data_IF_618461341007
#
_entry.id   IF_618461341007
#
_cell.length_a   1.000
_cell.length_b   1.000
_cell.length_c   1.000
_cell.angle_alpha   90.00
_cell.angle_beta   90.00
_cell.angle_gamma   90.00
#
_symmetry.space_group_name_H-M   'P 1'
#
loop_
_entity.id
_entity.type
_entity.pdbx_description
1 polymer ?
#
# COMPACT_ATOMS: atom_id res chain seq x y z
N UNK A 1 24.14 -33.47 48.26
CA UNK A 1 22.84 -32.67 48.07
C UNK A 1 23.32 -32.00 46.53
N UNK A 2 23.13 -33.06 45.43
CA UNK A 2 23.07 -32.44 43.92
C UNK A 2 21.74 -31.61 43.69
N UNK A 3 21.84 -30.80 43.60
CA UNK A 3 20.69 -29.70 43.10
C UNK A 3 20.52 -30.54 41.36
N UNK A 4 20.05 -31.08 40.91
CA UNK A 4 19.03 -31.29 39.50
C UNK A 4 18.52 -30.41 39.21
N UNK A 5 19.62 -29.39 38.28
CA UNK A 5 18.47 -28.52 37.26
C UNK A 5 17.77 -29.26 36.76
N UNK A 6 16.49 -29.51 36.24
CA UNK A 6 15.32 -29.87 34.98
C UNK A 6 15.64 -29.13 33.99
N UNK A 7 16.69 -29.22 33.56
CA UNK A 7 17.12 -28.77 31.95
C UNK A 7 15.62 -29.15 31.16
N UNK A 8 14.89 -28.43 31.36
CA UNK A 8 13.23 -29.36 30.34
C UNK A 8 13.95 -29.42 28.62
N UNK A 9 14.04 -30.41 28.44
CA UNK A 9 14.58 -30.73 26.73
C UNK A 9 13.80 -29.72 25.78
N UNK A 10 14.32 -28.81 25.13
CA UNK A 10 13.73 -27.49 24.30
C UNK A 10 13.20 -28.80 23.50
N UNK A 11 11.88 -28.55 23.42
CA UNK A 11 10.96 -29.48 22.78
C UNK A 11 10.98 -29.14 20.91
N UNK A 12 10.98 -30.34 20.48
CA UNK A 12 11.54 -30.03 18.74
C UNK A 12 10.67 -29.33 18.11
N UNK A 13 11.18 -28.04 16.85
CA UNK A 13 10.79 -27.48 16.49
C UNK A 13 9.04 -27.83 15.70
N UNK A 14 9.51 -28.78 15.20
CA UNK A 14 7.82 -29.74 14.81
C UNK A 14 6.69 -29.94 15.46
N UNK A 15 7.64 -30.57 17.12
CA UNK A 15 6.28 -30.70 17.89
C UNK A 15 5.49 -29.23 18.40
N UNK A 16 6.46 -27.94 18.18
CA UNK A 16 6.06 -27.01 18.55
C UNK A 16 4.82 -26.25 17.41
N UNK A 17 5.22 -26.21 16.52
CA UNK A 17 4.66 -26.01 15.26
C UNK A 17 3.04 -26.94 15.07
N UNK A 18 3.11 -28.38 15.40
CA UNK A 18 2.13 -28.82 15.49
C UNK A 18 1.24 -29.14 16.95
N UNK A 19 1.43 -28.24 17.75
CA UNK A 19 0.93 -28.06 19.12
C UNK A 19 0.64 -26.82 19.40
N UNK A 20 0.96 -25.95 18.53
CA UNK A 20 -0.10 -24.29 17.90
C UNK A 20 -1.12 -24.77 17.25
N UNK A 21 -0.85 -25.77 16.47
CA UNK A 21 -2.14 -25.78 15.38
C UNK A 21 -3.54 -26.44 16.19
N UNK A 22 -2.54 -27.29 17.16
CA UNK A 22 -4.18 -28.09 18.41
C UNK A 22 -4.52 -27.38 19.10
N UNK A 23 -3.78 -26.06 19.11
CA UNK A 23 -4.19 -25.27 20.56
C UNK A 23 -4.88 -24.13 20.17
N UNK A 24 -5.55 -23.68 18.68
CA UNK A 24 -5.09 -22.39 18.39
C UNK A 24 -6.84 -21.78 19.59
N UNK A 25 -7.29 -22.88 20.14
CA UNK A 25 -8.69 -21.57 21.03
C UNK A 25 -7.67 -22.01 22.62
N UNK A 26 -7.09 -22.44 23.11
CA UNK A 26 -6.74 -22.73 24.24
C UNK A 26 -5.52 -21.50 24.95
N UNK A 27 -5.96 -21.35 26.47
CA UNK A 27 -4.80 -20.57 26.97
C UNK A 27 -3.38 -21.21 26.68
N UNK A 28 -3.23 -22.20 26.57
CA UNK A 28 -1.70 -22.69 26.55
C UNK A 28 -0.95 -22.03 25.45
N UNK A 29 -1.56 -21.52 24.36
CA UNK A 29 -1.47 -21.64 23.00
C UNK A 29 -0.10 -20.36 23.32
N UNK A 30 -0.38 -19.26 23.98
CA UNK A 30 0.89 -18.20 24.71
C UNK A 30 2.42 -18.94 24.77
N UNK A 31 2.25 -20.00 25.50
CA UNK A 31 3.44 -20.39 25.82
C UNK A 31 3.85 -20.76 25.18
N UNK A 32 3.16 -21.92 23.76
CA UNK A 32 3.72 -22.10 22.52
C UNK A 32 4.03 -21.20 21.76
N UNK A 33 3.38 -20.34 21.42
CA UNK A 33 4.25 -18.80 20.85
C UNK A 33 5.20 -18.43 21.50
N UNK A 34 5.35 -18.04 22.43
CA UNK A 34 6.61 -17.51 23.34
C UNK A 34 7.90 -18.04 23.32
N UNK A 35 7.36 -19.77 23.13
CA UNK A 35 9.23 -20.52 22.90
C UNK A 35 9.03 -20.42 21.05
N UNK A 36 8.11 -20.26 20.48
CA UNK A 36 8.60 -20.02 19.37
C UNK A 36 9.07 -19.06 18.67
N UNK A 37 8.71 -18.11 19.64
CA UNK A 37 9.33 -16.77 19.01
C UNK A 37 11.09 -16.68 19.78
N UNK A 38 11.25 -17.28 20.74
CA UNK A 38 12.36 -17.09 21.45
C UNK A 38 13.42 -18.24 20.60
N UNK A 39 12.81 -19.24 19.55
CA UNK A 39 13.96 -19.33 18.50
C UNK A 39 14.01 -18.85 17.70
N UNK A 40 13.11 -17.96 16.85
CA UNK A 40 13.48 -17.17 15.97
C UNK A 40 13.65 -15.74 16.16
N UNK A 41 14.00 -15.22 17.48
CA UNK A 41 14.09 -13.81 17.60
C UNK A 41 15.79 -14.11 18.65
N UNK A 42 15.60 -15.20 19.42
CA UNK A 42 16.32 -15.33 20.86
C UNK A 42 16.91 -14.33 21.95
N UNK A 43 17.84 -14.31 22.90
CA UNK A 43 17.49 -13.30 24.05
C UNK A 43 19.16 -12.87 23.83
N UNK A 44 19.11 -11.69 25.04
CA UNK A 44 20.76 -11.39 25.25
C UNK A 44 21.59 -12.61 25.89
N UNK A 45 20.60 -13.99 26.17
CA UNK A 45 21.34 -14.67 26.68
C UNK A 45 21.35 -16.27 25.89
N UNK A 46 20.42 -16.15 24.63
CA UNK A 46 19.97 -16.95 24.23
C UNK A 46 20.17 -16.78 22.46
N UNK A 47 21.34 -17.46 22.20
CA UNK A 47 21.43 -17.25 20.91
C UNK A 47 20.64 -17.94 19.96
N UNK A 48 20.37 -17.24 18.64
CA UNK A 48 19.29 -17.95 17.34
C UNK A 48 20.72 -18.76 16.72
N UNK A 49 20.13 -20.32 16.72
CA UNK A 49 20.83 -21.46 16.17
C UNK A 49 19.84 -21.57 14.82
N UNK A 50 20.45 -20.70 13.88
CA UNK A 50 19.92 -20.92 11.84
C UNK A 50 19.06 -22.33 11.69
N UNK A 51 20.00 -23.71 12.32
CA UNK A 51 19.16 -25.00 12.16
C UNK A 51 18.20 -25.32 12.52
N UNK A 52 17.98 -24.55 14.17
CA UNK A 52 16.53 -24.88 14.57
C UNK A 52 15.47 -23.52 13.74
N UNK A 53 15.61 -22.67 13.31
CA UNK A 53 14.90 -21.51 12.91
C UNK A 53 14.70 -22.27 11.17
N UNK A 54 15.60 -22.98 10.71
CA UNK A 54 15.41 -23.64 9.59
C UNK A 54 13.95 -24.88 9.44
N UNK A 55 14.44 -25.49 10.71
CA UNK A 55 13.84 -26.91 11.24
C UNK A 55 12.63 -26.33 11.49
N UNK A 56 12.29 -24.99 12.06
CA UNK A 56 10.92 -24.70 12.51
C UNK A 56 10.29 -24.02 11.47
N UNK A 57 10.77 -23.42 10.23
CA UNK A 57 10.28 -22.96 9.82
C UNK A 57 9.57 -23.99 8.72
N UNK A 58 10.39 -25.00 8.40
CA UNK A 58 10.16 -26.44 7.51
C UNK A 58 8.60 -26.63 8.12
N UNK A 59 8.95 -27.02 9.11
CA UNK A 59 7.52 -27.08 10.35
C UNK A 59 5.88 -26.08 10.08
N UNK A 60 6.48 -25.31 10.28
CA UNK A 60 5.25 -24.32 10.08
C UNK A 60 4.11 -24.57 8.59
N UNK A 61 5.25 -24.59 7.53
CA UNK A 61 4.65 -24.81 6.61
C UNK A 61 3.96 -25.78 5.93
N UNK A 62 4.69 -26.93 6.53
CA UNK A 62 4.39 -28.15 6.58
C UNK A 62 3.11 -28.55 7.04
N UNK A 63 2.84 -27.68 8.37
CA UNK A 63 1.51 -27.83 8.88
C UNK A 63 0.27 -26.54 8.47
N UNK A 64 1.23 -25.94 7.82
CA UNK A 64 -0.01 -24.67 7.23
C UNK A 64 -0.62 -23.39 8.10
N UNK A 65 0.30 -23.89 9.39
CA UNK A 65 0.29 -22.89 10.56
C UNK A 65 0.73 -21.50 10.40
N UNK A 66 1.13 -20.73 9.54
CA UNK A 66 1.05 -19.80 9.10
C UNK A 66 -0.44 -18.74 8.64
N UNK A 67 -1.46 -19.74 8.03
CA UNK A 67 -2.62 -19.28 7.61
C UNK A 67 -3.60 -19.85 8.82
N UNK A 68 -3.74 -20.77 9.30
CA UNK A 68 -4.37 -20.91 10.71
C UNK A 68 -4.09 -19.60 11.73
N UNK A 69 -3.08 -18.95 11.87
CA UNK A 69 -2.22 -17.60 12.57
C UNK A 69 -2.77 -16.62 12.02
N UNK A 70 -3.06 -16.33 10.85
CA UNK A 70 -3.64 -15.57 10.42
C UNK A 70 -5.09 -15.42 10.15
N UNK A 71 -5.60 -16.19 10.12
CA UNK A 71 -6.94 -16.15 10.08
C UNK A 71 -7.63 -15.78 11.58
N UNK A 72 -6.88 -16.52 12.70
CA UNK A 72 -7.11 -16.63 14.26
C UNK A 72 -6.86 -15.17 14.98
N UNK A 73 -5.82 -14.70 14.46
CA UNK A 73 -4.90 -13.30 15.20
C UNK A 73 -5.89 -12.50 16.11
N UNK A 74 -7.42 -12.45 14.96
CA UNK A 74 -8.00 -11.52 15.87
C UNK A 74 -8.35 -12.29 17.76
N UNK A 75 -8.48 -13.39 17.48
CA UNK A 75 -8.62 -14.19 18.58
C UNK A 75 -8.01 -14.58 19.42
N UNK A 76 -6.67 -14.42 19.38
CA UNK A 76 -5.36 -14.49 20.29
C UNK A 76 -5.65 -13.21 21.28
N UNK A 77 -4.82 -13.59 22.62
CA UNK A 77 -4.70 -12.70 23.78
C UNK A 77 -3.68 -11.84 23.52
N UNK A 78 -3.46 -10.50 23.91
CA UNK A 78 -2.89 -9.50 23.40
C UNK A 78 -1.01 -9.81 23.26
N UNK A 79 -0.21 -10.51 24.30
CA UNK A 79 0.33 -11.18 23.87
C UNK A 79 0.87 -11.83 23.04
N UNK A 80 0.00 -12.43 23.19
CA UNK A 80 0.18 -13.66 21.64
C UNK A 80 0.11 -13.06 20.04
N UNK A 81 -0.55 -12.07 20.22
CA UNK A 81 -0.57 -11.70 19.15
C UNK A 81 0.38 -10.76 18.76
N UNK A 82 1.16 -10.05 19.85
CA UNK A 82 2.40 -9.84 19.89
C UNK A 82 3.81 -10.88 19.04
N UNK A 83 3.55 -11.98 20.30
CA UNK A 83 4.47 -13.11 19.25
C UNK A 83 4.37 -13.50 18.27
N UNK A 84 2.57 -13.80 17.63
CA UNK A 84 2.44 -14.07 16.26
C UNK A 84 3.44 -12.82 15.38
N UNK A 85 3.01 -11.71 15.42
CA UNK A 85 3.61 -10.83 14.98
C UNK A 85 5.04 -10.78 14.38
N UNK A 86 5.95 -11.12 15.68
CA UNK A 86 7.27 -11.11 15.67
C UNK A 86 8.00 -12.28 15.34
N UNK A 87 7.43 -13.50 15.42
CA UNK A 87 7.64 -15.09 14.56
C UNK A 87 6.67 -14.88 13.23
N UNK A 88 6.09 -14.08 12.29
CA UNK A 88 5.63 -13.97 11.25
C UNK A 88 6.91 -13.17 10.58
N UNK A 89 7.05 -11.94 11.06
CA UNK A 89 8.34 -11.18 10.71
C UNK A 89 9.91 -11.79 10.45
N UNK A 90 10.02 -12.74 11.72
CA UNK A 90 11.43 -13.56 11.34
C UNK A 90 11.28 -14.31 10.09
N UNK A 91 9.68 -15.27 10.20
CA UNK A 91 9.71 -16.36 8.97
C UNK A 91 9.65 -15.70 7.52
N UNK A 92 9.69 -14.48 7.36
CA UNK A 92 8.98 -13.70 6.08
C UNK A 92 11.01 -13.00 5.71
N UNK A 93 11.63 -12.93 6.29
CA UNK A 93 13.18 -12.73 6.20
C UNK A 93 13.91 -14.13 6.59
N UNK A 94 13.73 -15.05 6.91
CA UNK A 94 14.66 -15.95 7.12
C UNK A 94 14.90 -16.66 5.64
N UNK A 95 16.36 -17.03 5.41
CA UNK A 95 17.00 -17.29 4.20
C UNK A 95 17.92 -18.78 4.96
N UNK A 96 17.88 -19.75 4.71
CA UNK A 96 18.65 -20.74 4.57
C UNK A 96 20.00 -20.61 4.06
N UNK A 97 20.93 -20.89 5.08
CA UNK A 97 22.43 -20.30 4.38
C UNK A 97 22.82 -21.45 3.23
N UNK A 98 22.45 -22.01 3.16
CA UNK A 98 22.56 -22.79 1.52
C UNK A 98 21.48 -22.39 0.64
N UNK A 99 20.43 -21.61 0.01
CA UNK A 99 19.74 -21.49 -0.73
C UNK A 99 20.10 -20.77 -1.74
N UNK A 100 19.78 -21.54 -2.50
CA UNK A 100 20.16 -21.47 -4.01
C UNK A 100 18.93 -20.51 -4.59
N UNK A 101 17.78 -20.61 -4.00
CA UNK A 101 16.72 -19.01 -4.30
C UNK A 101 16.58 -17.80 -3.37
N UNK A 102 16.61 -16.52 -4.30
CA UNK A 102 16.93 -15.30 -4.18
C UNK A 102 15.63 -15.11 -2.96
N UNK A 103 14.51 -15.32 -2.59
CA UNK A 103 13.38 -15.36 -1.83
C UNK A 103 13.39 -16.17 -0.76
N UNK A 104 12.96 -15.88 0.59
CA UNK A 104 12.34 -16.92 1.56
C UNK A 104 11.81 -17.46 1.45
N UNK A 105 12.04 -19.18 1.78
CA UNK A 105 11.01 -20.44 1.63
C UNK A 105 9.73 -19.80 1.91
N UNK A 106 9.19 -19.13 2.72
CA UNK A 106 7.72 -18.86 3.26
C UNK A 106 7.38 -17.76 1.68
N UNK A 107 8.22 -17.53 1.06
CA UNK A 107 7.19 -16.86 0.44
C UNK A 107 7.53 -17.36 -1.25
N UNK A 108 8.08 -18.27 -1.70
CA UNK A 108 7.65 -19.08 -2.10
C UNK A 108 6.59 -19.95 -1.89
N UNK A 109 6.22 -20.60 -0.60
CA UNK A 109 5.14 -21.11 -0.36
C UNK A 109 3.73 -20.22 -0.54
N UNK A 110 4.06 -19.00 0.02
CA UNK A 110 2.75 -18.36 -0.31
C UNK A 110 1.93 -18.08 -1.60
N UNK A 111 3.11 -17.83 -2.70
CA UNK A 111 3.06 -18.17 -3.89
C UNK A 111 2.27 -18.78 -4.31
N UNK A 112 3.05 -19.72 -4.36
CA UNK A 112 2.58 -21.08 -4.89
C UNK A 112 1.45 -22.38 -4.44
N UNK A 113 1.46 -22.13 -3.56
CA UNK A 113 0.47 -23.07 -2.16
C UNK A 113 -0.62 -22.36 -1.36
N UNK A 114 0.03 -20.97 -1.21
CA UNK A 114 -1.44 -20.61 0.52
C UNK A 114 -1.32 -18.82 0.56
N UNK A 115 -1.61 -18.19 -0.90
CA UNK A 115 -1.52 -17.10 -1.31
C UNK A 115 -2.77 -16.17 -0.32
N UNK A 116 -3.48 -17.16 -0.02
CA UNK A 116 -4.84 -16.76 1.44
C UNK A 116 -4.28 -16.17 2.41
N UNK A 117 -3.22 -16.96 3.04
CA UNK A 117 -2.09 -16.12 3.93
C UNK A 117 -1.96 -14.65 3.97
N UNK A 118 -2.49 -13.81 3.00
CA UNK A 118 -1.75 -12.46 2.26
C UNK A 118 -3.51 -11.96 2.84
N UNK A 119 -4.30 -12.61 2.11
CA UNK A 119 -5.91 -11.99 2.38
C UNK A 119 -6.01 -12.14 3.73
N UNK A 120 -5.73 -13.04 4.51
CA UNK A 120 -6.60 -12.96 5.91
C UNK A 120 -5.57 -12.09 6.73
N UNK A 121 -4.37 -11.72 6.03
CA UNK A 121 -3.61 -10.89 6.89
C UNK A 121 -4.51 -9.49 6.78
N UNK A 122 -4.84 -9.03 5.47
CA UNK A 122 -5.64 -8.29 4.94
C UNK A 122 -6.83 -7.94 5.82
N UNK A 123 -7.51 -8.61 6.01
CA UNK A 123 -8.65 -9.13 6.70
C UNK A 123 -8.80 -9.01 8.21
N UNK A 124 -7.50 -9.38 8.63
CA UNK A 124 -7.74 -8.74 10.07
C UNK A 124 -7.40 -7.08 10.39
N UNK A 125 -7.63 -6.54 9.33
CA UNK A 125 -8.22 -4.86 9.59
C UNK A 125 -9.62 -4.71 10.05
N UNK A 126 -10.68 -6.27 9.56
CA UNK A 126 -11.66 -6.07 10.11
C UNK A 126 -12.22 -5.71 11.55
N UNK A 127 -10.86 -6.04 12.19
CA UNK A 127 -11.09 -6.22 13.79
C UNK A 127 -9.74 -5.40 14.41
N UNK A 128 -10.22 -4.07 15.59
CA UNK A 128 -8.99 -3.38 15.70
C UNK A 128 -8.06 -3.91 16.95
N UNK A 129 -8.51 -4.97 17.16
CA UNK A 129 -7.29 -5.91 17.89
C UNK A 129 -6.22 -6.27 17.04
N UNK A 130 -6.16 -6.82 15.66
CA UNK A 130 -5.74 -7.18 15.29
C UNK A 130 -4.85 -6.43 14.10
N UNK A 131 -5.36 -5.37 13.67
CA UNK A 131 -5.08 -4.62 12.70
C UNK A 131 -3.76 -4.36 13.02
N UNK A 132 -3.22 -3.85 14.05
CA UNK A 132 -1.64 -3.04 14.00
C UNK A 132 -0.43 -4.39 13.64
N UNK A 133 -0.70 -5.69 14.76
CA UNK A 133 -0.46 -6.97 14.30
C UNK A 133 -0.13 -7.61 13.03
N UNK A 134 -1.33 -7.44 11.74
CA UNK A 134 -1.71 -7.64 10.65
C UNK A 134 -0.94 -6.36 9.63
N UNK A 135 -0.99 -5.32 10.21
CA UNK A 135 -0.60 -4.07 9.08
C UNK A 135 1.56 -4.21 9.40
N UNK A 136 1.69 -4.62 10.21
CA UNK A 136 3.33 -5.10 10.73
C UNK A 136 3.73 -6.42 9.96
N UNK A 137 3.02 -7.00 9.80
CA UNK A 137 3.42 -8.28 9.23
C UNK A 137 3.32 -8.01 7.31
N UNK A 138 1.96 -7.59 7.02
CA UNK A 138 1.90 -6.96 5.49
C UNK A 138 3.24 -6.38 5.20
N UNK A 139 3.56 -4.90 5.80
CA UNK A 139 4.56 -4.08 5.77
C UNK A 139 5.88 -4.72 5.38
N UNK A 140 5.95 -5.70 6.36
CA UNK A 140 7.09 -6.78 6.12
C UNK A 140 6.89 -7.54 4.66
N UNK A 141 5.88 -8.34 4.86
CA UNK A 141 5.66 -9.18 3.55
C UNK A 141 5.81 -8.30 2.26
N UNK A 142 5.25 -7.70 2.10
CA UNK A 142 5.42 -6.10 0.72
C UNK A 142 6.67 -5.75 0.43
N UNK A 143 7.61 -5.79 1.07
CA UNK A 143 8.75 -6.18 0.89
C UNK A 143 9.16 -6.55 -0.41
N UNK A 144 8.71 -7.90 -1.23
CA UNK A 144 8.51 -9.07 -2.12
C UNK A 144 7.13 -8.40 -3.06
N UNK A 145 7.33 -7.97 -4.32
CA UNK A 145 6.87 -7.95 -5.04
C UNK A 145 5.31 -8.37 -5.39
N UNK A 146 5.53 -9.87 -5.84
CA UNK A 146 4.72 -11.21 -5.79
C UNK A 146 3.33 -11.03 -4.56
N UNK A 147 3.78 -10.08 -3.80
CA UNK A 147 3.14 -9.92 -2.19
C UNK A 147 1.90 -8.98 -2.88
N UNK A 148 2.67 -7.68 -3.15
CA UNK A 148 1.80 -6.50 -3.70
C UNK A 148 1.13 -7.08 -5.06
N UNK A 149 1.36 -8.11 -5.84
CA UNK A 149 0.22 -8.37 -6.92
C UNK A 149 -0.67 -9.24 -6.39
N UNK A 150 -0.82 -10.18 -5.46
CA UNK A 150 -1.45 -10.97 -4.91
C UNK A 150 -2.67 -9.76 -4.23
N UNK A 151 -2.13 -8.55 -3.31
CA UNK A 151 -3.51 -7.94 -2.57
C UNK A 151 -3.60 -7.12 -3.84
N UNK A 152 -3.43 -6.98 -4.91
CA UNK A 152 -3.84 -5.98 -5.81
C UNK A 152 -4.35 -6.54 -6.94
N UNK A 153 -4.25 -7.96 -7.14
CA UNK A 153 -4.88 -8.51 -8.38
C UNK A 153 -6.03 -9.48 -7.56
N UNK A 154 -5.88 -9.51 -5.95
CA UNK A 154 -7.08 -10.50 -5.96
C UNK A 154 -8.02 -10.26 -5.54
N UNK A 155 -9.80 -10.75 -6.53
CA UNK A 155 -10.77 -10.42 -6.26
C UNK A 155 -11.52 -11.45 -5.94
N UNK A 156 -11.08 -12.73 -5.14
CA UNK A 156 -11.69 -13.72 -4.63
C UNK A 156 -12.78 -13.47 -3.64
N UNK A 157 -14.15 -14.17 -3.03
CA UNK A 157 -15.13 -13.22 -2.39
C UNK A 157 -14.77 -14.34 -1.26
N UNK A 158 -15.29 -13.92 0.09
CA UNK A 158 -15.12 -15.20 0.90
C UNK A 158 -15.49 -16.17 0.74
N UNK A 159 -14.36 -17.31 0.69
CA UNK A 159 -14.60 -18.92 1.02
C UNK A 159 -13.97 -19.04 -0.44
N UNK A 160 -13.36 -18.34 -1.31
CA UNK A 160 -13.20 -18.95 -2.57
C UNK A 160 -11.66 -18.46 -2.66
N UNK A 161 -10.84 -19.34 -3.38
CA UNK A 161 -9.47 -19.52 -3.19
C UNK A 161 -8.90 -18.06 -3.72
N UNK A 162 -7.87 -17.63 -3.10
CA UNK A 162 -6.83 -16.33 -3.39
C UNK A 162 -6.73 -16.91 -5.14
N UNK A 163 -6.02 -15.26 -5.30
CA UNK A 163 -5.32 -15.19 -6.71
C UNK A 163 -4.16 -15.84 -6.97
N UNK A 164 -3.89 -16.92 -7.80
CA UNK A 164 -2.57 -17.49 -7.98
C UNK A 164 -2.04 -16.35 -9.00
N UNK A 165 -0.94 -16.19 -9.06
CA UNK A 165 0.35 -15.32 -9.81
C UNK A 165 0.16 -15.66 -11.34
N UNK A 166 -0.38 -17.24 -11.71
CA UNK A 166 -0.37 -17.41 -13.31
C UNK A 166 -1.68 -16.97 -13.63
N UNK A 167 -2.42 -16.99 -12.85
CA UNK A 167 -4.01 -16.58 -13.59
C UNK A 167 -4.44 -14.85 -13.65
N UNK A 168 -3.26 -14.05 -13.18
CA UNK A 168 -3.42 -12.50 -13.15
C UNK A 168 -3.28 -11.99 -14.51
N UNK A 169 -4.58 -11.26 -14.64
CA UNK A 169 -4.29 -10.68 -16.49
C UNK A 169 -4.45 -9.31 -16.03
N UNK A 170 -3.09 -8.29 -16.19
CA UNK A 170 -2.96 -7.30 -15.90
C UNK A 170 -3.65 -6.43 -16.66
N UNK A 171 -4.18 -6.61 -18.45
CA UNK A 171 -4.88 -5.41 -18.71
C UNK A 171 -6.44 -5.94 -18.76
N UNK A 172 -6.70 -6.06 -17.84
CA UNK A 172 -8.19 -6.53 -17.27
C UNK A 172 -8.52 -5.49 -16.06
N UNK A 173 -9.25 -4.58 -16.27
CA UNK A 173 -9.83 -3.82 -15.14
C UNK A 173 -11.06 -4.97 -14.54
N UNK A 174 -10.59 -4.08 -12.79
CA UNK A 174 -10.99 -4.76 -11.80
C UNK A 174 -12.63 -4.38 -11.67
N UNK A 175 -13.57 -5.14 -10.93
CA UNK A 175 -14.83 -4.29 -10.52
C UNK A 175 -14.85 -3.58 -9.42
N UNK A 176 -13.68 -3.81 -8.55
CA UNK A 176 -13.57 -2.92 -7.34
C UNK A 176 -14.26 -3.73 -5.92
N UNK A 177 -14.39 -4.93 -5.78
CA UNK A 177 -14.78 -5.54 -5.15
C UNK A 177 -13.63 -6.55 -4.06
N UNK A 178 -12.31 -6.84 -4.59
CA UNK A 178 -11.42 -7.55 -4.29
C UNK A 178 -11.04 -6.96 -2.96
N UNK A 179 -9.83 -7.71 -2.44
CA UNK A 179 -9.02 -7.06 -0.60
C UNK A 179 -8.30 -5.89 -0.73
N UNK A 180 -7.78 -5.29 -1.87
CA UNK A 180 -7.31 -4.27 -1.66
C UNK A 180 -8.18 -3.11 -2.08
N UNK A 181 -9.80 -2.92 -2.67
CA UNK A 181 -10.92 -2.05 -2.34
C UNK A 181 -11.07 -1.90 -1.03
N UNK A 182 -10.99 -2.95 0.02
CA UNK A 182 -11.34 -3.11 1.35
C UNK A 182 -10.85 -1.71 2.20
N UNK A 183 -9.35 -1.53 1.47
CA UNK A 183 -8.16 -0.35 2.33
C UNK A 183 -9.24 0.88 2.40
N UNK A 184 -9.82 0.71 1.30
CA UNK A 184 -10.45 2.66 1.23
C UNK A 184 -11.29 2.61 2.37
N UNK A 185 -12.08 1.67 2.50
CA UNK A 185 -13.32 1.53 3.70
C UNK A 185 -12.55 1.55 5.31
N UNK A 186 -11.94 0.58 5.48
CA UNK A 186 -10.53 0.41 6.32
C UNK A 186 -9.57 1.81 6.90
N UNK A 187 -9.47 2.51 5.82
CA UNK A 187 -9.20 4.03 5.78
C UNK A 187 -9.98 5.33 6.31
N UNK A 188 -10.93 4.99 5.57
CA UNK A 188 -12.41 5.87 5.83
C UNK A 188 -13.48 5.83 7.37
N UNK A 189 -13.49 4.53 7.96
CA UNK A 189 -14.74 4.22 8.36
C UNK A 189 -13.69 3.78 9.53
N UNK A 190 -12.78 3.37 9.72
CA UNK A 190 -11.63 2.97 10.89
C UNK A 190 -11.78 3.75 11.83
N UNK A 191 -11.36 3.63 13.05
CA UNK A 191 -11.08 4.51 14.72
C UNK A 191 -9.42 4.51 14.07
N UNK A 192 -8.94 6.22 14.69
CA UNK A 192 -7.91 7.28 14.42
C UNK A 192 -6.74 6.28 14.16
N UNK A 193 -6.47 5.45 15.06
CA UNK A 193 -5.31 4.40 14.76
C UNK A 193 -5.32 3.68 13.61
N UNK A 194 -6.45 2.56 13.40
CA UNK A 194 -6.95 1.90 12.60
C UNK A 194 -6.68 2.32 11.26
N UNK A 195 -7.53 3.93 10.78
CA UNK A 195 -7.24 4.29 9.49
C UNK A 195 -6.03 4.76 9.00
N UNK A 196 -5.07 5.18 10.71
CA UNK A 196 -3.87 5.62 10.35
C UNK A 196 -2.54 4.27 9.73
N UNK A 197 -3.14 3.14 10.63
CA UNK A 197 -1.77 1.67 10.03
C UNK A 197 -2.37 1.65 8.87
N UNK A 198 -3.79 1.28 8.40
CA UNK A 198 -4.27 1.14 7.31
C UNK A 198 -3.83 1.79 5.58
N UNK A 199 -3.66 3.18 6.20
CA UNK A 199 -3.13 4.05 5.05
C UNK A 199 -1.50 4.13 5.06
N UNK A 200 -0.97 3.65 6.12
CA UNK A 200 0.48 3.39 6.06
C UNK A 200 0.67 2.06 5.12
N UNK A 201 -0.05 0.91 5.65
CA UNK A 201 -0.34 -0.21 4.60
C UNK A 201 -0.30 0.25 3.12
N UNK A 202 -1.75 0.73 2.42
CA UNK A 202 -2.00 1.14 1.40
C UNK A 202 -1.25 1.90 0.30
N UNK A 203 -0.47 3.04 1.16
CA UNK A 203 0.71 3.64 0.70
C UNK A 203 1.69 3.07 0.19
N UNK A 204 2.03 1.85 1.23
CA UNK A 204 2.94 1.14 0.59
C UNK A 204 2.89 0.43 -0.86
N UNK A 205 1.96 -0.41 -0.85
CA UNK A 205 1.26 -0.92 -1.45
C UNK A 205 1.09 -0.48 -3.12
N UNK A 206 1.07 0.68 -2.88
CA UNK A 206 1.19 1.71 -4.11
C UNK A 206 2.05 2.57 -4.65
N UNK A 207 3.03 2.50 -3.58
CA UNK A 207 4.69 2.87 -4.07
C UNK A 207 5.57 2.13 -3.86
N UNK A 208 5.82 0.85 -3.16
CA UNK A 208 7.00 0.48 -3.30
C UNK A 208 7.55 -0.29 -4.67
N UNK A 209 6.80 -1.09 -5.61
CA UNK A 209 6.67 -1.60 -6.54
C UNK A 209 6.42 -1.19 -7.63
N UNK A 210 6.91 0.28 -8.30
CA UNK A 210 6.60 0.54 -9.22
C UNK A 210 5.91 0.33 -10.34
N UNK A 211 6.70 -0.71 -11.40
CA UNK A 211 6.92 -1.81 -12.10
C UNK A 211 4.96 -2.38 -12.06
N UNK A 212 5.08 -2.76 -10.98
CA UNK A 212 3.42 -3.54 -10.78
C UNK A 212 2.41 -2.66 -10.34
N UNK A 213 2.55 -1.76 -10.26
CA UNK A 213 1.74 -0.32 -9.67
C UNK A 213 1.10 0.40 -11.04
N UNK A 214 2.65 1.07 -11.53
CA UNK A 214 1.93 1.56 -12.97
C UNK A 214 0.91 0.87 -13.61
N UNK A 215 1.06 -0.06 -14.14
CA UNK A 215 0.65 -1.41 -14.54
C UNK A 215 -0.83 -1.20 -14.54
N UNK A 216 -0.94 -1.60 -13.08
CA UNK A 216 -2.06 -1.71 -12.35
C UNK A 216 -3.36 -0.48 -12.79
N UNK A 217 -2.59 0.77 -12.03
CA UNK A 217 -3.13 1.86 -11.77
C UNK A 217 -3.89 2.73 -13.16
N UNK A 218 -2.80 2.14 -14.35
CA UNK A 218 -3.15 2.49 -15.62
C UNK A 218 -4.26 1.39 -16.13
N UNK A 219 -4.57 0.33 -16.02
CA UNK A 219 -5.61 -0.38 -16.10
C UNK A 219 -6.83 -0.08 -15.58
N UNK A 220 -6.70 0.04 -14.44
CA UNK A 220 -7.78 0.15 -12.91
C UNK A 220 -7.75 1.88 -12.88
N UNK A 221 -7.71 3.05 -14.08
CA UNK A 221 -7.65 4.34 -13.54
C UNK A 221 -8.87 5.10 -13.39
N UNK A 222 -9.63 4.72 -13.71
CA UNK A 222 -11.47 5.66 -13.83
C UNK A 222 -11.68 4.93 -12.55
N UNK A 223 -12.07 3.42 -12.65
CA UNK A 223 -12.36 3.05 -11.01
C UNK A 223 -11.29 3.43 -9.94
N UNK A 224 -10.20 3.47 -10.13
CA UNK A 224 -8.98 3.49 -8.64
C UNK A 224 -9.42 5.53 -8.45
N UNK A 225 -9.21 5.95 -9.54
CA UNK A 225 -9.45 7.55 -9.21
C UNK A 225 -10.54 7.72 -8.96
N UNK A 226 -11.88 7.71 -9.25
CA UNK A 226 -13.42 7.96 -8.88
C UNK A 226 -13.02 7.79 -7.41
N UNK A 227 -12.98 6.60 -6.97
CA UNK A 227 -13.16 5.85 -5.58
C UNK A 227 -11.83 6.87 -4.87
N UNK A 228 -10.66 6.63 -5.13
CA UNK A 228 -9.93 7.39 -4.46
C UNK A 228 -10.04 9.13 -4.63
N UNK A 229 -10.18 9.90 -5.14
CA UNK A 229 -11.21 10.91 -5.18
C UNK A 229 -12.54 11.34 -4.03
N UNK A 230 -13.35 10.28 -4.72
CA UNK A 230 -14.34 10.40 -3.80
C UNK A 230 -14.28 10.33 -2.26
N UNK A 231 -13.65 8.92 -2.13
CA UNK A 231 -13.65 8.27 -0.58
C UNK A 231 -12.48 8.65 0.10
N UNK A 232 -11.25 9.82 -0.03
CA UNK A 232 -10.30 9.73 0.61
C UNK A 232 -10.13 11.03 0.22
N UNK A 233 -9.40 12.05 -0.59
CA UNK A 233 -9.07 12.99 -0.69
C UNK A 233 -10.35 13.87 -0.57
N UNK A 234 -11.19 13.69 -0.35
CA UNK A 234 -12.90 14.04 -0.28
C UNK A 234 -13.16 13.84 1.00
N UNK A 235 -12.54 13.09 1.79
CA UNK A 235 -12.78 12.65 3.36
C UNK A 235 -13.21 14.06 4.54
N UNK A 236 -13.64 13.33 5.27
CA UNK A 236 -14.24 14.48 6.20
C UNK A 236 -13.03 14.54 7.20
N UNK A 237 -12.49 13.48 7.59
CA UNK A 237 -11.44 13.06 8.07
C UNK A 237 -10.27 13.54 7.74
N UNK A 238 -9.71 15.02 8.70
CA UNK A 238 -8.97 15.82 8.11
C UNK A 238 -7.06 15.00 7.90
N UNK A 239 -7.05 14.22 8.45
CA UNK A 239 -5.64 13.18 8.68
C UNK A 239 -5.87 12.24 7.03
N UNK A 240 -6.83 11.53 7.15
CA UNK A 240 -7.19 10.70 6.00
C UNK A 240 -6.96 11.75 4.66
N UNK A 241 -7.94 12.88 4.76
CA UNK A 241 -7.78 14.28 3.47
C UNK A 241 -6.38 14.34 2.93
N UNK A 242 -5.65 15.06 3.83
CA UNK A 242 -4.13 15.44 4.29
C UNK A 242 -3.53 14.40 3.42
N UNK A 243 -3.18 13.11 3.90
CA UNK A 243 -2.20 11.99 3.69
C UNK A 243 -2.51 11.59 2.36
N UNK A 244 -4.24 11.30 1.97
CA UNK A 244 -4.37 10.98 0.29
C UNK A 244 -3.95 12.05 -0.55
N UNK A 245 -4.13 13.49 -0.38
CA UNK A 245 -4.08 14.20 -1.08
C UNK A 245 -2.71 14.38 -1.47
N UNK A 246 -1.46 14.49 -0.56
CA UNK A 246 -0.08 13.81 -0.65
C UNK A 246 0.25 12.83 -1.31
N UNK A 247 -0.29 11.62 -0.90
CA UNK A 247 -0.15 10.31 -1.51
C UNK A 247 -0.52 10.43 -3.33
N UNK A 248 -1.50 11.49 -3.40
CA UNK A 248 -1.67 11.74 -5.12
C UNK A 248 -0.97 12.48 -5.71
N UNK A 249 -0.36 13.46 -5.18
CA UNK A 249 0.84 14.03 -5.27
C UNK A 249 2.07 13.27 -5.67
N UNK A 250 2.42 12.03 -4.78
CA UNK A 250 3.60 11.07 -5.36
C UNK A 250 3.36 10.35 -6.07
N UNK A 251 1.63 9.87 -6.35
CA UNK A 251 1.66 8.96 -7.48
C UNK A 251 1.85 9.57 -8.91
N UNK A 252 1.35 11.12 -8.91
CA UNK A 252 1.76 11.95 -10.03
C UNK A 252 3.11 12.27 -10.55
N UNK A 253 3.47 12.80 -9.32
CA UNK A 253 5.19 12.90 -9.88
C UNK A 253 5.68 11.84 -10.13
N UNK A 254 5.73 11.00 -9.68
CA UNK A 254 6.49 9.61 -9.97
C UNK A 254 6.92 9.24 -11.11
N UNK A 255 8.02 9.52 -12.04
CA UNK A 255 8.05 9.30 -13.67
C UNK A 255 7.84 8.09 -14.02
N UNK A 256 7.56 6.91 -13.63
CA UNK A 256 7.40 5.70 -13.84
C UNK A 256 5.43 5.91 -14.26
N UNK A 257 4.59 6.63 -13.59
CA UNK A 257 3.30 6.70 -13.60
C UNK A 257 2.87 7.79 -14.58
N UNK A 258 3.87 8.61 -15.52
CA UNK A 258 3.83 9.11 -16.61
C UNK A 258 2.82 9.46 -16.97
N UNK A 259 2.25 8.06 -17.65
CA UNK A 259 0.86 8.14 -18.51
C UNK A 259 -0.67 7.89 -17.56
N UNK A 260 -0.35 7.77 -16.63
CA UNK A 260 -1.58 7.80 -15.21
C UNK A 260 -1.50 9.31 -14.74
N UNK A 261 -0.36 10.09 -14.85
CA UNK A 261 -0.22 11.46 -14.36
C UNK A 261 -0.84 12.44 -15.50
N UNK A 262 -0.60 11.80 -16.70
CA UNK A 262 -1.62 12.84 -18.13
C UNK A 262 -2.68 13.01 -18.58
N UNK A 263 -3.05 11.47 -17.93
CA UNK A 263 -4.48 10.83 -18.05
C UNK A 263 -5.13 11.74 -16.75
N UNK A 264 -4.92 11.43 -15.50
CA UNK A 264 -5.08 12.39 -14.73
C UNK A 264 -5.07 13.61 -14.86
N UNK A 265 -4.13 14.62 -15.16
CA UNK A 265 -4.06 15.68 -15.20
C UNK A 265 -5.00 16.54 -16.77
N UNK A 266 -5.30 15.55 -17.53
CA UNK A 266 -6.54 15.71 -18.82
C UNK A 266 -7.37 16.24 -18.21
N UNK A 267 -8.45 15.47 -16.85
CA UNK A 267 -9.46 15.50 -16.44
C UNK A 267 -9.96 17.29 -15.48
N UNK A 268 -10.73 17.78 -16.58
CA UNK A 268 -11.51 18.92 -16.00
C UNK A 268 -12.11 18.63 -14.16
N UNK A 269 -12.77 17.49 -14.24
CA UNK A 269 -13.22 17.46 -13.13
C UNK A 269 -12.12 17.40 -11.97
N UNK A 270 -10.84 16.41 -11.92
CA UNK A 270 -10.08 16.52 -11.02
C UNK A 270 -9.20 18.24 -11.04
N UNK A 271 -9.35 18.80 -12.34
CA UNK A 271 -8.75 20.16 -11.72
C UNK A 271 -9.69 20.92 -10.79
N UNK A 272 -11.18 21.20 -10.96
CA UNK A 272 -11.94 21.50 -10.42
C UNK A 272 -12.05 21.06 -8.43
N UNK A 273 -11.75 19.74 -9.02
CA UNK A 273 -11.50 18.69 -7.21
C UNK A 273 -9.88 19.88 -6.14
N UNK A 274 -8.84 20.03 -7.72
CA UNK A 274 -7.72 20.59 -6.97
C UNK A 274 -7.77 22.31 -6.51
N UNK A 275 -8.41 22.75 -7.28
CA UNK A 275 -9.21 23.89 -7.01
C UNK A 275 -10.20 24.32 -5.85
N UNK A 276 -10.85 23.44 -5.46
CA UNK A 276 -11.42 23.36 -4.22
C UNK A 276 -10.72 22.98 -2.92
N UNK A 277 -9.67 22.04 -3.21
CA UNK A 277 -8.57 21.78 -2.01
C UNK A 277 -7.85 22.94 -1.79
N UNK A 278 -7.45 23.93 -2.91
CA UNK A 278 -6.83 25.38 -2.22
C UNK A 278 -7.51 26.48 -1.61
N UNK A 279 -8.73 25.83 -1.67
CA UNK A 279 -10.08 26.90 -1.02
C UNK A 279 -10.53 26.02 0.15
N UNK A 280 -9.80 25.13 0.65
CA UNK A 280 -10.29 23.98 2.20
C UNK A 280 -9.57 25.14 3.39
N UNK A 281 -10.45 25.04 4.21
CA UNK A 281 -10.05 26.12 5.29
C UNK A 281 -8.72 25.37 6.08
N UNK A 282 -8.30 24.57 6.13
CA UNK A 282 -6.99 24.11 6.71
C UNK A 282 -6.01 24.14 5.78
N UNK A 283 -4.52 24.99 6.14
CA UNK A 283 -3.67 25.32 5.53
C UNK A 283 -2.72 23.90 4.93
N UNK A 284 -2.93 23.17 5.76
CA UNK A 284 -2.12 21.85 5.57
C UNK A 284 -2.39 20.94 4.20
N UNK A 285 -4.34 21.15 4.46
CA UNK A 285 -4.77 20.58 3.33
C UNK A 285 -4.60 21.80 1.99
N UNK A 286 -4.55 23.02 2.00
CA UNK A 286 -4.40 23.71 0.95
C UNK A 286 -3.16 23.50 0.25
N UNK A 287 -2.12 23.86 1.40
CA UNK A 287 -0.86 23.68 1.16
C UNK A 287 -0.46 21.96 0.21
N UNK A 288 -0.71 21.07 0.36
CA UNK A 288 -0.92 19.58 -0.36
C UNK A 288 -1.89 19.78 -1.69
N UNK A 289 -2.63 20.14 -1.76
CA UNK A 289 -3.43 20.95 -2.87
C UNK A 289 -2.64 21.51 -3.67
N UNK A 290 -2.12 22.42 -3.26
CA UNK A 290 -1.62 23.34 -4.30
C UNK A 290 -0.05 22.37 -5.03
N UNK A 291 0.61 21.01 -4.32
CA UNK A 291 1.43 20.84 -4.99
C UNK A 291 0.97 19.59 -6.25
N UNK A 292 -0.69 19.69 -6.19
CA UNK A 292 -1.15 18.74 -6.55
C UNK A 292 -1.85 19.56 -8.07
N UNK A 293 -1.99 20.82 -8.10
CA UNK A 293 -2.76 21.81 -8.58
C UNK A 293 -1.45 22.44 -9.54
N UNK A 294 -0.61 22.28 -9.04
CA UNK A 294 1.04 22.80 -9.60
C UNK A 294 1.22 22.32 -10.97
N UNK A 295 0.67 20.58 -11.28
CA UNK A 295 0.97 19.39 -12.07
C UNK A 295 0.29 20.31 -13.40
N UNK A 296 -1.07 20.25 -13.06
CA UNK A 296 -2.18 20.82 -14.07
C UNK A 296 -1.83 22.41 -14.71
N UNK A 297 -0.90 22.93 -13.91
CA UNK A 297 -0.83 24.38 -14.55
C UNK A 297 0.39 24.12 -15.12
N UNK A 298 1.46 23.12 -14.89
CA UNK A 298 2.52 22.82 -15.41
C UNK A 298 2.51 22.38 -16.79
N UNK A 299 1.47 21.44 -16.87
CA UNK A 299 1.77 20.57 -18.31
C UNK A 299 1.78 21.05 -19.38
N UNK A 300 2.45 21.37 -20.30
CA UNK A 300 2.37 22.14 -21.61
C UNK A 300 1.27 21.79 -22.21
N UNK A 301 0.98 20.62 -22.32
CA UNK A 301 0.14 20.28 -22.79
C UNK A 301 -1.60 19.84 -22.75
N UNK A 302 -1.85 21.06 -21.89
CA UNK A 302 -3.38 20.97 -21.39
C UNK A 302 -4.84 20.85 -22.19
N UNK A 303 -5.16 19.48 -21.40
CA UNK A 303 -6.97 19.49 -22.60
C UNK A 303 -7.81 20.73 -23.08
N UNK A 304 -8.46 20.59 -23.64
CA UNK A 304 -9.39 21.70 -23.62
C UNK A 304 -10.37 21.92 -22.78
N UNK A 305 -10.36 21.27 -21.79
CA UNK A 305 -11.60 21.42 -20.59
C UNK A 305 -10.43 21.89 -19.52
N UNK A 306 -9.51 21.56 -19.73
CA UNK A 306 -8.48 22.18 -18.48
C UNK A 306 -8.23 23.63 -18.63
N UNK A 307 -7.41 24.11 -20.02
CA UNK A 307 -7.20 25.65 -20.09
C UNK A 307 -8.40 26.07 -20.12
N UNK A 308 -9.94 25.72 -20.44
CA UNK A 308 -10.98 26.36 -20.48
C UNK A 308 -11.43 26.97 -18.94
N UNK A 309 -11.10 25.77 -17.81
CA UNK A 309 -11.07 25.87 -16.35
C UNK A 309 -10.20 27.29 -15.66
N UNK A 310 -9.43 27.25 -16.34
CA UNK A 310 -7.73 27.82 -16.16
C UNK A 310 -8.08 29.62 -16.41
N UNK A 311 -8.87 29.61 -17.97
CA UNK A 311 -8.80 30.92 -18.95
C UNK A 311 -10.42 31.54 -17.94
N UNK A 312 -11.07 30.94 -17.78
CA UNK A 312 -12.68 31.38 -17.51
C UNK A 312 -12.12 31.62 -15.66
N UNK A 313 -11.23 31.51 -15.03
CA UNK A 313 -10.97 32.09 -13.75
C UNK A 313 -9.41 32.72 -13.16
N UNK A 314 -8.87 33.15 -14.74
CA UNK A 314 -7.31 33.41 -14.72
C UNK A 314 -7.69 34.39 -14.13
N UNK A 315 -8.40 36.07 -14.34
CA UNK A 315 -7.98 36.94 -12.70
C UNK A 315 -8.46 36.79 -11.82
N UNK A 316 -9.36 35.93 -10.98
CA UNK A 316 -9.14 35.04 -9.90
C UNK A 316 -7.84 34.72 -8.90
N UNK A 317 -7.67 33.69 -10.03
CA UNK A 317 -6.18 32.97 -9.93
C UNK A 317 -5.04 33.50 -9.59
N UNK A 318 -4.75 34.45 -10.90
CA UNK A 318 -3.70 36.08 -10.54
C UNK A 318 -3.44 37.13 -9.12
N UNK A 319 -5.00 36.83 -8.62
CA UNK A 319 -5.28 37.50 -7.31
C UNK A 319 -5.10 36.67 -6.44
N UNK A 320 -5.17 35.40 -6.18
CA UNK A 320 -5.31 34.44 -5.13
C UNK A 320 -3.65 34.25 -4.98
N UNK A 321 -3.49 33.25 -6.14
CA UNK A 321 -2.09 32.74 -5.75
C UNK A 321 -1.19 33.36 -5.05
N UNK A 322 -0.59 35.07 -5.35
CA UNK A 322 0.68 35.74 -4.67
C UNK A 322 -0.22 35.32 -3.48
N UNK A 323 -1.53 35.85 -2.88
CA UNK A 323 -1.12 35.98 -1.29
C UNK A 323 -1.58 34.46 -0.50
N UNK A 324 -1.60 33.29 -1.42
CA UNK A 324 -1.64 31.42 -0.84
C UNK A 324 -0.70 31.29 -0.06
N UNK A 325 -1.05 30.87 1.05
CA UNK A 325 -0.08 30.66 2.39
C UNK A 325 1.35 32.27 2.76
N UNK A 326 0.83 32.62 2.45
CA UNK A 326 2.01 34.19 2.36
C UNK A 326 2.94 34.04 4.05
N UNK A 327 1.94 33.24 4.33
CA UNK A 327 2.63 33.08 5.76
C UNK A 327 4.02 32.04 6.40
N UNK A 328 4.45 31.25 5.21
CA UNK A 328 4.68 30.25 4.96
C UNK A 328 6.56 30.58 3.95
N UNK A 329 7.08 31.93 4.92
CA UNK A 329 8.02 32.73 4.22
C UNK A 329 9.65 31.83 4.50
N UNK A 330 9.71 30.89 5.06
CA UNK A 330 10.89 29.55 5.22
C UNK A 330 11.19 28.86 4.29
N UNK A 331 9.85 28.71 2.92
CA UNK A 331 9.77 27.87 2.50
C UNK A 331 10.47 28.12 0.13
N UNK A 332 11.32 28.82 0.25
CA UNK A 332 12.10 29.26 -0.90
C UNK A 332 11.24 28.70 -2.26
N UNK A 333 11.48 27.26 -2.24
CA UNK A 333 10.79 26.04 -3.31
C UNK A 333 9.73 26.37 -3.55
N UNK A 334 8.65 26.33 -2.23
CA UNK A 334 7.04 26.60 -2.40
C UNK A 334 6.80 28.31 -3.31
N UNK A 335 7.65 29.45 -2.68
CA UNK A 335 7.95 30.77 -3.14
C UNK A 335 7.92 30.69 -4.50
N UNK A 336 9.00 30.15 -5.00
CA UNK A 336 9.43 30.26 -6.60
C UNK A 336 8.47 29.09 -7.52
N UNK A 337 8.14 27.79 -6.93
CA UNK A 337 6.71 27.49 -7.20
C UNK A 337 5.44 28.29 -7.71
N UNK A 338 5.25 29.00 -6.36
CA UNK A 338 4.22 29.83 -6.82
C UNK A 338 4.39 30.99 -7.76
N UNK A 339 5.23 31.61 -7.91
CA UNK A 339 5.77 32.31 -8.63
C UNK A 339 5.46 31.89 -9.74
N UNK A 340 6.16 30.80 -10.49
CA UNK A 340 5.92 30.28 -11.95
C UNK A 340 4.66 29.86 -11.98
N UNK A 341 3.75 29.56 -11.18
CA UNK A 341 2.33 29.48 -11.50
C UNK A 341 1.64 30.62 -12.06
N UNK A 342 1.98 31.31 -11.38
CA UNK A 342 1.59 32.90 -11.74
C UNK A 342 1.77 33.33 -13.49
N UNK A 343 3.07 32.89 -13.24
CA UNK A 343 3.72 33.82 -14.67
C UNK A 343 3.03 32.29 -15.67
N UNK A 344 2.97 31.35 -15.52
CA UNK A 344 2.35 30.04 -16.77
C UNK A 344 0.72 30.44 -16.68
N UNK A 345 0.07 31.15 -15.92
CA UNK A 345 -1.50 31.50 -15.56
C UNK A 345 -1.83 32.69 -16.89
N UNK A 346 -0.62 33.85 -16.46
CA UNK A 346 -0.40 34.88 -17.18
C UNK A 346 -0.15 34.48 -18.60
N UNK A 347 0.89 33.68 -18.97
CA UNK A 347 1.10 33.27 -20.43
C UNK A 347 -0.37 32.03 -21.15
N UNK A 348 -0.76 32.37 -20.38
CA UNK A 348 -2.85 31.10 -21.04
C UNK A 348 -2.62 32.00 -21.94
N UNK A 349 -3.75 31.37 -23.22
CA UNK A 349 -4.36 31.93 -24.49
C UNK A 349 -5.25 32.93 -24.14
N UNK A 350 -5.98 33.51 -24.85
CA UNK A 350 -7.77 34.09 -24.67
C UNK A 350 -8.71 32.86 -24.36
N UNK A 351 -8.55 32.24 -25.36
CA UNK A 351 -9.05 31.32 -25.87
C UNK A 351 -8.25 29.77 -26.02
N UNK A 352 -9.40 28.47 -25.71
CA UNK A 352 -8.97 27.34 -25.13
C UNK A 352 -8.17 27.06 -26.84
N UNK A 353 -7.10 26.41 -26.92
CA UNK A 353 -6.05 25.73 -28.11
C UNK A 353 -6.36 24.40 -28.21
N UNK A 354 -6.56 23.62 -29.12
CA UNK A 354 -6.52 22.10 -29.24
C UNK A 354 -4.69 21.99 -29.55
N UNK A 355 -4.59 21.00 -28.00
CA UNK A 355 -3.01 20.84 -28.51
C UNK A 355 -2.35 20.05 -29.07
N UNK A 356 -1.62 20.50 -29.86
CA UNK A 356 -0.49 19.98 -31.06
C UNK A 356 -0.67 18.61 -30.67
N UNK A 357 -0.83 17.63 -30.42
CA UNK A 357 -0.85 16.00 -30.09
C UNK A 357 0.42 15.41 -31.50
N UNK A 358 1.47 15.67 -30.71
CA UNK A 358 2.53 14.78 -31.39
C UNK A 358 2.50 13.35 -32.10
N UNK A 359 1.99 13.75 -33.26
CA UNK A 359 2.04 12.39 -33.83
C UNK A 359 2.74 10.91 -33.78
N UNK A 360 3.63 11.00 -33.06
CA UNK A 360 4.40 9.79 -32.12
C UNK A 360 4.10 9.03 -31.17
N UNK A 361 2.72 9.33 -30.29
CA UNK A 361 1.97 8.72 -29.45
C UNK A 361 0.73 7.61 -30.37
N UNK A 362 0.28 7.85 -31.30
CA UNK A 362 -0.51 6.48 -32.25
C UNK A 362 -0.16 5.35 -32.46
N UNK A 363 1.74 5.61 -32.39
CA UNK A 363 2.53 4.28 -33.27
C UNK A 363 2.84 3.53 -31.59
N UNK A 364 2.82 3.57 -30.54
CA UNK A 364 3.14 3.03 -29.39
C UNK A 364 1.45 1.76 -28.47
N UNK A 365 0.22 2.66 -29.05
CA UNK A 365 -0.75 1.50 -28.75
C UNK A 365 -0.92 0.42 -29.33
N UNK A 366 -0.09 0.02 -30.35
CA UNK A 366 -0.68 -0.76 -31.39
C UNK A 366 0.74 -2.24 -31.25
N UNK A 367 1.79 -2.16 -30.67
CA UNK A 367 2.38 -3.19 -30.64
C UNK A 367 2.78 -3.18 -28.34
N UNK A 368 2.09 -4.56 -28.06
CA UNK A 368 2.80 -5.43 -27.02
C UNK A 368 1.91 -5.64 -26.58
N UNK A 369 1.72 -7.23 -27.69
CA UNK A 369 0.97 -8.52 -26.98
C UNK A 369 0.96 -9.64 -27.68
N UNK A 370 2.69 -9.63 -28.10
CA UNK A 370 3.26 -10.53 -27.88
C UNK A 370 5.14 -10.42 -27.93
N UNK A 371 5.10 -10.57 -26.03
CA UNK A 371 6.38 -11.15 -25.68
C UNK A 371 6.61 -11.14 -23.80
N UNK A 372 5.69 -12.23 -23.43
CA UNK A 372 6.19 -12.98 -22.34
C UNK A 372 5.67 -14.67 -22.29
N UNK A 373 6.77 -15.14 -22.79
CA UNK A 373 6.39 -16.67 -22.63
C UNK A 373 7.69 -16.88 -21.54
#
# INVERSE_FOLDING_TARGET
>A
MAFFFNRGRSRQPSDIARSIKELLVEDELAKQLSQMKLIVQGTQEIEVSPEQVQALVQATLQEDLLYELAQGLHRLPFEARKDTQTIFSHILRFKPVNANHADPPVISYIVHKRPEIIIELCKGYEHSQSAMPCGTILREALKFDVIAAIILYDQSEDGEPAIRLTEVQPGVPQEGNGIFWRFFYWIDRGSFELSADSFTTFREILTRHKSIVTGYLATNFDLFFSKFNEVLVQSSSYVTKRQSIKLLGEILLDRTNYNVMMAYVESGENLKLCMKLLRDDRKMVQYEGFHVFKVFVANPNKSVAVQRILINNRDRLLKFLPRFLEDRTDDDQFTDEKSFLVRQIELLPKEPIEPARSAREASRSGINTAAVA
#
